data_IF_171385604985
#
_entry.id   IF_171385604985
#
_cell.length_a   1.000
_cell.length_b   1.000
_cell.length_c   1.000
_cell.angle_alpha   90.00
_cell.angle_beta   90.00
_cell.angle_gamma   90.00
#
_symmetry.space_group_name_H-M   'P 1'
#
loop_
_entity.id
_entity.type
_entity.pdbx_description
1 polymer ?
#
# COMPACT_ATOMS: atom_id res chain seq x y z
N UNK A 1 -15.99 -6.14 -11.75
CA UNK A 1 -15.65 -4.33 -11.54
C UNK A 1 -14.57 -4.16 -10.82
N UNK A 2 -13.27 -3.73 -11.49
CA UNK A 2 -12.46 -3.20 -11.03
C UNK A 2 -12.35 -2.50 -9.56
N UNK A 3 -11.76 -3.18 -8.07
CA UNK A 3 -11.96 -2.51 -7.49
C UNK A 3 -11.54 -1.15 -7.58
N UNK A 4 -11.65 0.08 -7.24
CA UNK A 4 -11.32 1.35 -7.09
C UNK A 4 -9.63 0.95 -6.11
N UNK A 5 -8.61 1.32 -6.89
CA UNK A 5 -7.48 1.06 -6.16
C UNK A 5 -7.10 2.66 -5.05
N UNK A 6 -7.09 2.49 -3.90
CA UNK A 6 -6.90 3.75 -2.86
C UNK A 6 -5.91 4.32 -2.98
N UNK A 7 -5.57 5.26 -2.88
CA UNK A 7 -3.94 6.19 -2.94
C UNK A 7 -3.73 6.89 -1.75
N UNK A 8 -2.49 6.48 -0.47
CA UNK A 8 -2.48 7.19 0.69
C UNK A 8 -2.23 8.70 0.05
N UNK A 9 -2.61 10.12 0.55
CA UNK A 9 -2.18 11.03 0.29
C UNK A 9 -1.02 11.74 0.62
N UNK A 10 -0.26 11.09 1.79
CA UNK A 10 0.63 11.42 2.36
C UNK A 10 1.86 10.72 1.50
N UNK A 11 1.99 9.61 1.41
CA UNK A 11 3.06 8.94 0.56
C UNK A 11 2.83 8.41 -0.81
N UNK A 12 1.62 8.64 -1.45
CA UNK A 12 1.51 8.85 -2.59
C UNK A 12 0.96 7.17 -3.48
N UNK A 13 0.93 6.36 -2.38
CA UNK A 13 1.33 5.18 -2.92
C UNK A 13 -0.23 4.64 -2.68
N UNK A 14 -0.17 3.25 -3.61
CA UNK A 14 -0.95 2.70 -3.56
C UNK A 14 -1.19 1.50 -2.76
N UNK A 15 -2.61 1.38 -1.87
CA UNK A 15 -3.17 0.63 -0.77
C UNK A 15 -3.03 -1.08 -1.47
N UNK A 16 -3.23 -2.06 -0.52
CA UNK A 16 -3.21 -3.23 -1.18
C UNK A 16 -4.65 -3.32 -1.19
N UNK A 17 -5.91 -2.92 -0.79
CA UNK A 17 -6.93 -2.93 -0.33
C UNK A 17 -7.72 -3.94 1.09
N UNK A 18 -7.01 -4.05 1.61
CA UNK A 18 -7.58 -4.58 3.19
C UNK A 18 -7.44 -3.32 3.62
N UNK A 19 -8.27 -3.38 4.79
CA UNK A 19 -8.38 -2.20 5.99
C UNK A 19 -8.66 -2.95 7.00
N UNK A 20 -7.93 -2.48 8.35
CA UNK A 20 -7.79 -3.46 9.44
C UNK A 20 -8.16 -1.83 10.75
N UNK A 21 -9.64 -2.18 11.53
CA UNK A 21 -9.42 -0.85 12.48
C UNK A 21 -8.79 0.37 12.05
N UNK A 22 -9.07 0.69 10.66
CA UNK A 22 -8.53 2.29 10.14
C UNK A 22 -7.40 1.95 9.27
N UNK A 23 -6.24 0.92 9.88
CA UNK A 23 -5.06 0.87 9.89
C UNK A 23 -5.40 -0.08 7.94
N UNK A 24 -4.31 0.50 7.16
CA UNK A 24 -4.47 0.69 5.64
C UNK A 24 -2.58 0.28 5.26
N UNK A 25 -2.46 -1.53 4.76
CA UNK A 25 -1.40 -1.75 4.21
C UNK A 25 -0.76 -0.81 2.97
N UNK A 26 0.40 0.07 2.46
CA UNK A 26 0.75 0.22 1.75
C UNK A 26 1.89 -0.72 0.40
N UNK A 27 1.02 -0.74 -0.93
CA UNK A 27 2.20 -1.34 -1.44
C UNK A 27 3.18 -1.14 -2.08
N UNK A 28 4.22 -1.04 -1.16
CA UNK A 28 5.56 -0.41 -1.50
C UNK A 28 6.65 -1.82 -1.52
N UNK A 29 7.31 -2.11 -2.72
CA UNK A 29 8.67 -2.87 -2.71
C UNK A 29 9.22 -3.05 -1.18
N UNK A 30 10.32 -4.11 -1.33
CA UNK A 30 10.77 -4.50 -0.36
C UNK A 30 12.26 -3.19 -0.45
N UNK A 31 13.12 -2.78 0.88
CA UNK A 31 14.26 -2.30 0.36
C UNK A 31 15.20 -2.79 -0.03
N UNK A 32 15.92 -2.20 -1.01
CA UNK A 32 17.03 -2.92 -2.18
C UNK A 32 18.24 -3.95 -1.00
N UNK A 33 18.82 -3.11 0.21
CA UNK A 33 19.38 -4.04 0.93
C UNK A 33 18.82 -4.97 1.83
N UNK A 34 17.81 -5.23 1.47
CA UNK A 34 16.90 -6.70 2.11
C UNK A 34 17.21 -7.49 0.87
N UNK A 35 17.27 -7.78 0.05
CA UNK A 35 17.43 -8.41 -1.42
C UNK A 35 18.93 -9.16 -1.37
N UNK A 36 20.10 -8.74 -0.31
CA UNK A 36 20.95 -9.29 -0.50
C UNK A 36 21.43 -10.02 1.34
#
# INVERSE_FOLDING_TARGET
MSGERHIDEISGTETTGHEWDGIKELNTPLPRWWLW
#
